data_IF_067178201708
#
_entry.id   IF_067178201708
#
_cell.length_a   1.000
_cell.length_b   1.000
_cell.length_c   1.000
_cell.angle_alpha   90.00
_cell.angle_beta   90.00
_cell.angle_gamma   90.00
#
_symmetry.space_group_name_H-M   'P 1'
#
loop_
_entity.id
_entity.type
_entity.pdbx_description
1 polymer ?
#
# COMPACT_ATOMS: atom_id res chain seq x y z
N UNK A 1 -2.88 -17.14 -50.09
CA UNK A 1 -2.20 -16.25 -49.51
C UNK A 1 -1.93 -16.01 -48.04
N UNK A 2 -0.84 -16.64 -47.89
CA UNK A 2 -0.10 -17.33 -46.52
C UNK A 2 0.12 -16.04 -46.11
N UNK A 3 -0.49 -15.46 -45.72
CA UNK A 3 -0.05 -14.31 -44.25
C UNK A 3 0.69 -14.95 -43.34
N UNK A 4 2.48 -14.71 -43.31
CA UNK A 4 3.36 -15.36 -42.48
C UNK A 4 3.51 -15.27 -41.24
N UNK A 5 3.49 -16.26 -40.42
CA UNK A 5 3.89 -16.31 -38.39
C UNK A 5 4.87 -15.22 -38.61
N UNK A 6 4.47 -13.45 -38.13
CA UNK A 6 5.93 -12.93 -38.00
C UNK A 6 5.33 -12.12 -36.54
N UNK A 7 4.73 -12.52 -35.90
CA UNK A 7 4.45 -12.46 -34.56
C UNK A 7 4.03 -13.28 -33.66
N UNK A 8 4.68 -14.21 -32.84
CA UNK A 8 3.89 -14.84 -32.15
C UNK A 8 3.50 -14.00 -30.74
N UNK A 9 3.55 -12.86 -30.76
CA UNK A 9 2.47 -12.08 -30.53
C UNK A 9 2.51 -10.78 -29.13
N UNK A 10 3.55 -11.15 -28.80
CA UNK A 10 3.61 -10.35 -27.56
C UNK A 10 5.08 -9.44 -27.60
N UNK A 11 4.56 -8.14 -27.27
CA UNK A 11 6.10 -7.14 -27.22
C UNK A 11 5.90 -6.64 -26.26
N UNK A 12 5.84 -7.32 -24.95
CA UNK A 12 6.33 -6.85 -23.16
C UNK A 12 6.63 -5.44 -23.26
N UNK A 13 7.65 -5.30 -23.63
CA UNK A 13 8.31 -3.98 -23.49
C UNK A 13 7.82 -2.45 -24.10
N UNK A 14 7.23 -2.71 -25.53
CA UNK A 14 6.72 -1.90 -26.22
C UNK A 14 5.14 -1.97 -25.33
N UNK A 15 4.82 -2.94 -24.60
CA UNK A 15 3.27 -2.98 -24.13
C UNK A 15 3.40 -1.90 -22.73
N UNK A 16 4.58 -2.12 -22.42
CA UNK A 16 5.13 -1.42 -20.61
C UNK A 16 5.26 -0.09 -20.91
N UNK A 17 5.46 0.34 -22.19
CA UNK A 17 5.66 1.45 -22.11
C UNK A 17 4.73 2.22 -22.50
N UNK A 18 3.62 1.88 -23.61
CA UNK A 18 2.27 2.45 -23.54
C UNK A 18 1.73 2.55 -21.90
N UNK A 19 1.48 1.28 -20.86
CA UNK A 19 0.75 1.13 -20.07
C UNK A 19 1.07 2.09 -18.90
N UNK A 20 2.73 2.79 -18.99
CA UNK A 20 3.39 3.52 -18.19
C UNK A 20 2.84 5.12 -18.23
N UNK A 21 2.48 5.24 -19.87
CA UNK A 21 1.53 6.96 -19.85
C UNK A 21 0.73 7.01 -18.96
N UNK A 22 -0.43 5.67 -18.35
CA UNK A 22 -1.41 5.73 -17.90
C UNK A 22 -1.30 5.67 -16.08
N UNK A 23 0.17 5.72 -15.58
CA UNK A 23 0.63 5.59 -14.44
C UNK A 23 -0.23 6.26 -13.16
N UNK A 24 -0.68 7.50 -13.38
CA UNK A 24 -1.75 8.20 -12.82
C UNK A 24 -3.25 7.92 -12.87
N UNK A 25 -3.63 7.21 -14.08
CA UNK A 25 -5.21 7.04 -14.73
C UNK A 25 -5.33 5.54 -13.50
N UNK A 26 -5.79 5.51 -12.67
CA UNK A 26 -6.44 4.77 -11.90
C UNK A 26 -7.38 3.51 -12.59
N UNK A 27 -8.39 4.11 -13.39
CA UNK A 27 -9.43 3.88 -13.74
C UNK A 27 -8.98 3.28 -15.37
N UNK A 28 -7.84 3.79 -16.33
CA UNK A 28 -7.17 3.03 -17.24
C UNK A 28 -6.41 2.06 -17.09
N UNK A 29 -5.82 2.00 -15.76
CA UNK A 29 -4.45 0.62 -15.69
C UNK A 29 -5.84 -0.25 -14.93
N UNK A 30 -6.62 -0.09 -14.23
CA UNK A 30 -8.03 -0.97 -14.30
C UNK A 30 -8.47 -2.00 -15.11
N UNK A 31 -9.07 -1.12 -16.45
CA UNK A 31 -9.14 -1.45 -17.54
C UNK A 31 -8.14 -2.39 -18.40
N UNK A 32 -7.01 -2.02 -18.06
CA UNK A 32 -5.62 -2.66 -18.26
C UNK A 32 -5.42 -4.02 -17.67
N UNK A 33 -5.81 -4.31 -16.88
CA UNK A 33 -5.26 -5.42 -15.82
C UNK A 33 -6.77 -6.43 -16.58
N UNK A 34 -7.86 -6.44 -17.37
CA UNK A 34 -8.48 -7.29 -17.84
C UNK A 34 -8.75 -7.18 -19.21
N UNK A 35 -7.63 -7.23 -19.71
CA UNK A 35 -7.14 -7.25 -21.04
C UNK A 35 -6.57 -8.43 -21.52
N UNK A 36 -5.50 -8.99 -20.71
CA UNK A 36 -5.06 -10.54 -20.67
C UNK A 36 -4.04 -10.60 -19.80
N UNK A 37 -3.48 -11.63 -19.48
CA UNK A 37 -2.42 -12.10 -18.48
C UNK A 37 -0.67 -11.33 -18.73
N UNK A 38 -0.84 -11.06 -19.33
CA UNK A 38 0.75 -9.64 -19.95
C UNK A 38 0.05 -8.38 -19.71
N UNK A 39 -1.10 -7.76 -19.61
CA UNK A 39 -1.20 -6.98 -19.41
C UNK A 39 -1.61 -6.66 -17.86
N UNK A 40 -2.20 -7.58 -17.47
CA UNK A 40 -2.49 -7.23 -15.77
C UNK A 40 -1.24 -7.56 -15.07
N UNK A 41 -0.15 -8.28 -15.75
CA UNK A 41 0.97 -8.30 -15.28
C UNK A 41 2.20 -7.17 -15.30
N UNK A 42 1.46 -6.16 -16.36
CA UNK A 42 2.09 -5.42 -16.54
C UNK A 42 2.00 -4.01 -15.27
N UNK A 43 0.41 -3.72 -15.46
CA UNK A 43 -0.25 -3.02 -14.70
C UNK A 43 -0.24 -2.68 -13.67
N UNK A 44 -0.47 -4.20 -12.80
CA UNK A 44 -0.79 -4.47 -11.50
C UNK A 44 0.52 -3.66 -10.70
N UNK A 45 1.80 -3.88 -10.98
CA UNK A 45 2.61 -2.77 -10.20
C UNK A 45 3.00 -1.94 -10.11
N UNK A 46 2.25 -1.21 -11.28
CA UNK A 46 2.00 0.26 -11.34
C UNK A 46 0.55 0.78 -11.13
N UNK A 47 -0.33 0.28 -10.41
CA UNK A 47 -1.27 0.30 -9.50
C UNK A 47 -0.97 0.49 -8.52
N UNK A 48 0.10 -0.47 -8.02
CA UNK A 48 -0.26 -0.81 -6.38
C UNK A 48 1.13 -0.12 -6.33
N UNK A 49 1.83 0.85 -6.74
CA UNK A 49 3.33 1.95 -6.52
C UNK A 49 2.57 2.86 -5.63
N UNK A 50 1.25 3.45 -5.58
CA UNK A 50 0.81 3.88 -4.13
C UNK A 50 -0.40 3.69 -3.85
N UNK A 51 -0.82 2.60 -2.87
CA UNK A 51 -2.58 2.16 -2.89
C UNK A 51 -3.13 2.90 -2.05
N UNK A 52 -2.22 3.49 -1.21
CA UNK A 52 -3.05 4.52 -0.09
C UNK A 52 -3.60 5.86 -0.07
N UNK A 53 -2.85 6.03 -1.51
CA UNK A 53 -3.35 7.70 -2.35
C UNK A 53 -4.73 7.53 -2.65
N UNK A 54 -5.36 8.73 -1.71
CA UNK A 54 -6.31 9.22 -2.03
C UNK A 54 -7.82 8.35 -1.16
N UNK A 55 -7.55 7.31 -1.01
CA UNK A 55 -8.31 6.54 -0.48
C UNK A 55 -9.24 7.01 0.32
N UNK A 56 -8.71 8.25 1.05
CA UNK A 56 -9.83 8.66 2.60
C UNK A 56 -10.67 9.44 1.61
N UNK A 57 -10.84 9.53 0.34
CA UNK A 57 -12.02 10.43 -0.54
C UNK A 57 -12.51 9.80 -1.20
N UNK A 58 -12.15 8.42 -1.65
CA UNK A 58 -12.98 7.72 -2.69
C UNK A 58 -13.15 6.72 -1.49
N UNK A 59 -13.48 6.27 -0.15
CA UNK A 59 -14.16 5.81 1.07
C UNK A 59 -14.08 4.16 0.00
N UNK A 60 -13.07 3.77 -0.61
CA UNK A 60 -12.78 2.50 -1.04
C UNK A 60 -11.34 2.13 -0.23
N UNK A 61 -11.76 1.54 0.34
CA UNK A 61 -10.98 0.73 1.74
C UNK A 61 -11.18 -1.00 1.31
N UNK A 62 -11.54 -1.53 0.42
CA UNK A 62 -11.77 -3.12 0.41
C UNK A 62 -10.30 -3.77 0.20
N UNK A 63 -9.11 -2.94 -0.61
CA UNK A 63 -7.92 -3.10 -1.08
C UNK A 63 -7.41 -3.29 0.06
N UNK A 64 -7.57 -3.25 1.48
CA UNK A 64 -7.04 -3.52 2.89
C UNK A 64 -7.10 -5.14 2.84
N UNK A 65 -8.11 -5.66 2.52
CA UNK A 65 -8.29 -7.18 2.17
C UNK A 65 -7.06 -8.29 2.04
N UNK A 66 -6.75 -7.29 0.80
CA UNK A 66 -5.12 -8.09 0.09
C UNK A 66 -4.41 -8.30 1.29
N UNK A 67 -3.64 -7.37 1.68
CA UNK A 67 -3.17 -7.05 3.01
C UNK A 67 -3.14 -8.14 4.01
N UNK A 68 -4.22 -8.25 4.51
CA UNK A 68 -4.58 -8.97 5.45
C UNK A 68 -4.84 -10.98 5.76
N UNK A 69 -5.11 -11.14 4.26
CA UNK A 69 -4.71 -12.04 3.67
C UNK A 69 -3.42 -12.82 3.83
N UNK A 70 -2.20 -11.49 3.64
CA UNK A 70 -0.77 -12.33 3.80
C UNK A 70 -0.33 -11.96 5.71
N UNK A 71 -1.47 -11.68 6.43
CA UNK A 71 -0.88 -11.56 8.05
C UNK A 71 -0.40 -13.10 8.04
N UNK A 72 0.42 -13.63 9.43
CA UNK A 72 0.48 -14.75 9.90
C UNK A 72 -0.48 -15.46 10.11
N UNK A 73 -0.72 -16.27 11.09
CA UNK A 73 -1.69 -17.48 11.69
C UNK A 73 -1.69 -17.06 13.08
N UNK A 74 -0.91 -16.03 13.41
CA UNK A 74 -1.60 -15.62 14.89
C UNK A 74 -1.65 -14.19 14.55
N UNK A 75 -1.87 -13.16 13.79
CA UNK A 75 -2.11 -12.12 13.83
C UNK A 75 -3.52 -12.34 13.10
N UNK A 76 -3.83 -13.27 12.28
CA UNK A 76 -4.98 -13.51 11.63
C UNK A 76 -5.98 -14.51 12.60
N UNK A 77 -5.83 -15.05 13.80
CA UNK A 77 -6.30 -15.63 15.28
C UNK A 77 -6.88 -14.39 15.94
N UNK A 78 -6.09 -13.40 16.07
CA UNK A 78 -6.44 -12.26 16.90
C UNK A 78 -7.18 -11.48 16.39
N UNK A 79 -7.18 -11.95 14.80
CA UNK A 79 -7.98 -10.71 13.83
C UNK A 79 -9.94 -11.44 13.94
N UNK A 80 -9.43 -12.90 14.10
CA UNK A 80 -10.89 -13.60 14.19
C UNK A 80 -11.72 -13.32 15.23
N UNK A 81 -11.09 -13.04 16.46
CA UNK A 81 -11.55 -13.18 17.73
C UNK A 81 -12.29 -11.35 17.37
N UNK A 82 -11.97 -10.87 16.43
CA UNK A 82 -12.83 -9.67 15.97
C UNK A 82 -13.96 -9.69 15.23
N UNK A 83 -14.04 -11.23 15.24
CA UNK A 83 -15.89 -11.25 13.87
C UNK A 83 -15.25 -11.11 12.60
N UNK A 84 -14.07 -10.60 12.61
CA UNK A 84 -13.84 -11.04 10.70
C UNK A 84 -14.16 -12.54 10.05
N UNK A 85 -15.34 -12.44 9.43
CA UNK A 85 -15.73 -13.94 9.08
C UNK A 85 -14.30 -14.21 8.01
N UNK A 86 -14.08 -15.66 8.48
CA UNK A 86 -13.23 -15.82 7.10
C UNK A 86 -13.51 -16.16 6.16
N UNK A 87 -14.76 -15.50 5.73
CA UNK A 87 -14.78 -15.20 4.52
C UNK A 87 -14.70 -13.94 3.75
N UNK A 88 -13.78 -12.97 4.43
CA UNK A 88 -13.55 -11.78 3.88
C UNK A 88 -11.92 -11.97 3.61
N UNK A 89 -11.42 -13.08 3.42
CA UNK A 89 -9.98 -12.90 3.34
C UNK A 89 -9.99 -13.65 2.14
N UNK A 90 -9.67 -13.30 0.72
CA UNK A 90 -9.63 -13.85 -0.47
C UNK A 90 -8.37 -14.96 -0.17
N UNK A 91 -8.81 -16.32 -0.12
CA UNK A 91 -7.50 -17.18 -0.32
C UNK A 91 -6.96 -17.21 -1.73
N UNK A 92 -5.48 -17.00 -1.11
CA UNK A 92 -4.22 -16.89 -2.42
C UNK A 92 -4.48 -15.73 -3.38
N UNK A 93 -3.95 -14.43 -3.16
CA UNK A 93 -3.47 -13.63 -3.51
C UNK A 93 -2.44 -13.79 -4.82
N UNK A 94 -2.35 -13.43 -6.29
CA UNK A 94 -1.82 -14.27 -7.65
C UNK A 94 -0.74 -13.19 -7.64
N UNK A 95 -0.19 -12.42 -6.80
CA UNK A 95 0.74 -11.75 -6.31
C UNK A 95 0.96 -11.31 -5.27
N UNK A 96 2.50 -10.62 -4.52
CA UNK A 96 2.83 -10.25 -3.51
C UNK A 96 2.31 -9.01 -3.86
N UNK A 97 1.48 -8.06 -3.63
CA UNK A 97 0.64 -6.52 -3.80
C UNK A 97 1.90 -5.87 -2.64
N UNK A 98 2.08 -6.20 -1.79
CA UNK A 98 3.21 -5.88 -0.79
C UNK A 98 4.41 -4.65 -1.24
N UNK A 99 4.89 -6.01 -2.41
CA UNK A 99 6.34 -5.92 -2.67
C UNK A 99 6.23 -4.78 -3.86
N UNK A 100 5.01 -4.57 -4.65
CA UNK A 100 5.07 -3.02 -5.18
C UNK A 100 4.55 -2.01 -4.78
N UNK A 101 4.99 -1.66 -3.75
CA UNK A 101 4.29 -1.00 -2.70
C UNK A 101 5.76 0.01 -3.14
N UNK A 102 5.44 1.58 -3.84
CA UNK A 102 7.14 2.74 -4.31
C UNK A 102 6.86 3.57 -3.14
N UNK A 103 5.70 3.92 -2.93
CA UNK A 103 5.31 5.20 -2.11
C UNK A 103 4.65 5.27 -1.21
N UNK A 104 4.91 5.26 -0.11
CA UNK A 104 3.96 4.97 1.68
C UNK A 104 3.77 6.49 2.60
N UNK A 105 3.06 7.54 2.29
CA UNK A 105 2.84 8.29 3.25
C UNK A 105 2.05 7.43 4.73
N UNK A 106 2.20 7.69 5.97
CA UNK A 106 2.30 6.58 7.05
C UNK A 106 0.85 7.46 7.72
N UNK A 107 0.49 8.82 7.04
CA UNK A 107 -0.67 9.48 7.63
C UNK A 107 -2.31 8.75 6.36
N UNK A 108 -1.88 8.26 5.61
CA UNK A 108 -3.05 8.41 4.44
C UNK A 108 -3.23 6.39 4.75
N UNK A 109 -1.98 5.88 4.55
CA UNK A 109 -1.79 4.48 5.39
C UNK A 109 -2.87 4.02 6.76
N UNK A 110 -2.48 5.01 8.08
CA UNK A 110 -3.07 4.45 8.84
C UNK A 110 -4.69 5.20 8.69
N UNK A 111 -5.17 6.31 8.27
CA UNK A 111 -6.52 7.04 7.76
C UNK A 111 -7.21 5.46 6.81
N UNK A 112 -6.20 5.14 5.77
CA UNK A 112 -7.39 4.03 5.51
C UNK A 112 -7.46 3.05 5.78
N UNK A 113 -6.13 2.00 6.69
CA UNK A 113 -6.77 1.56 7.86
C UNK A 113 -8.16 1.54 8.73
N UNK A 114 -7.90 2.71 9.08
CA UNK A 114 -8.77 3.21 9.98
C UNK A 114 -10.29 3.64 9.45
N UNK A 115 -10.43 3.89 8.17
CA UNK A 115 -11.77 4.07 7.45
C UNK A 115 -12.09 2.76 6.91
N UNK A 116 -11.15 1.70 6.52
CA UNK A 116 -11.75 0.18 6.78
C UNK A 116 -12.30 -0.38 7.92
N UNK A 117 -11.54 -0.23 8.64
CA UNK A 117 -11.84 -0.66 10.17
C UNK A 117 -13.47 -0.67 11.00
N UNK A 118 -13.55 0.93 10.55
CA UNK A 118 -14.63 1.30 10.94
C UNK A 118 -16.05 0.84 9.66
N UNK A 119 -16.03 1.25 8.66
CA UNK A 119 -16.72 0.47 7.67
C UNK A 119 -17.03 -1.03 8.01
N UNK A 120 -16.04 -2.02 7.84
CA UNK A 120 -16.41 -3.10 7.61
C UNK A 120 -16.79 -3.78 9.33
N UNK A 121 -15.71 -3.36 10.84
CA UNK A 121 -15.51 -3.77 11.58
C UNK A 121 -16.92 -3.28 12.75
N UNK A 122 -17.02 -1.85 12.57
CA UNK A 122 -17.62 -1.15 13.15
C UNK A 122 -17.13 -1.33 14.78
N UNK A 123 -15.74 -0.79 15.26
CA UNK A 123 -14.90 -1.12 16.05
C UNK A 123 -14.35 0.53 15.97
N UNK A 124 -14.19 0.79 17.43
CA UNK A 124 -13.21 2.26 17.66
C UNK A 124 -11.71 1.79 17.49
N UNK A 125 -10.53 3.23 17.60
CA UNK A 125 -9.57 3.51 17.18
C UNK A 125 -8.31 2.19 17.99
N UNK A 126 -8.70 1.50 18.91
CA UNK A 126 -8.01 0.65 19.27
C UNK A 126 -7.63 -0.47 18.66
N UNK A 127 -8.52 -1.18 17.95
CA UNK A 127 -8.38 -2.24 17.18
C UNK A 127 -7.97 -1.98 16.08
N UNK A 128 -7.77 -0.65 15.34
CA UNK A 128 -7.21 -0.34 14.22
C UNK A 128 -5.97 -0.14 14.27
N UNK A 129 -4.75 0.50 15.64
CA UNK A 129 -3.78 0.61 15.95
C UNK A 129 -3.05 -0.70 15.73
N UNK A 130 -3.92 -1.97 16.50
CA UNK A 130 -3.47 -3.43 15.84
C UNK A 130 -3.24 -3.72 14.22
N UNK A 131 -4.68 -3.30 13.48
CA UNK A 131 -4.30 -3.71 12.22
C UNK A 131 -2.95 -3.11 11.46
N UNK A 132 -2.87 -1.94 11.84
CA UNK A 132 -2.39 -1.03 11.18
C UNK A 132 -0.95 -1.95 11.09
N UNK A 133 -0.46 -1.85 12.44
CA UNK A 133 1.05 -2.34 13.32
C UNK A 133 1.25 -3.69 12.53
N UNK A 134 0.52 -4.17 12.38
CA UNK A 134 0.11 -6.15 11.72
C UNK A 134 0.53 -6.27 10.55
N UNK A 135 -0.43 -4.95 9.72
CA UNK A 135 0.17 -4.72 8.54
C UNK A 135 1.46 -4.00 8.08
N UNK A 136 1.52 -3.15 8.62
CA UNK A 136 2.94 -2.07 8.46
C UNK A 136 4.81 -3.21 9.00
N UNK A 137 3.75 -4.33 9.72
CA UNK A 137 5.14 -5.83 9.96
C UNK A 137 5.12 -6.16 9.21
N UNK A 138 4.34 -6.54 7.99
CA UNK A 138 4.12 -7.42 6.81
C UNK A 138 4.85 -6.85 5.86
N UNK A 139 5.00 -4.97 5.91
CA UNK A 139 5.74 -4.65 4.70
C UNK A 139 7.44 -4.44 5.28
N UNK A 140 7.69 -4.23 6.21
CA UNK A 140 8.87 -4.82 6.55
C UNK A 140 9.40 -6.12 6.56
N UNK A 141 9.04 -7.09 7.15
CA UNK A 141 8.95 -8.36 6.58
C UNK A 141 9.17 -8.36 5.26
N UNK A 142 8.74 -8.22 4.40
CA UNK A 142 8.60 -8.59 3.03
C UNK A 142 9.92 -7.90 2.43
N UNK A 143 10.23 -6.85 2.88
CA UNK A 143 11.65 -6.26 2.46
C UNK A 143 11.08 -5.28 1.28
N UNK A 144 10.17 -4.66 1.61
CA UNK A 144 9.59 -4.08 0.32
C UNK A 144 10.66 -3.12 -0.16
N UNK A 145 10.88 -2.45 -1.17
CA UNK A 145 11.63 -1.78 -1.61
C UNK A 145 11.12 -0.13 -2.07
N UNK A 146 10.53 0.61 -0.80
CA UNK A 146 10.30 1.28 -0.78
C UNK A 146 10.80 2.89 -1.14
N UNK A 147 10.49 3.80 -2.18
CA UNK A 147 11.64 4.92 -2.48
C UNK A 147 11.16 6.21 -1.82
N UNK A 148 9.77 5.98 -1.48
CA UNK A 148 9.53 7.58 -0.67
C UNK A 148 8.64 7.24 0.58
N UNK A 149 8.68 7.78 1.51
CA UNK A 149 8.07 7.46 2.79
C UNK A 149 8.07 8.81 3.10
N UNK A 150 6.66 9.32 3.53
CA UNK A 150 6.06 10.31 3.82
C UNK A 150 5.57 10.19 5.41
N UNK A 151 6.14 11.17 6.40
CA UNK A 151 5.75 11.20 7.78
C UNK A 151 5.53 12.25 8.04
N UNK A 152 3.81 12.21 8.38
CA UNK A 152 3.38 13.48 8.96
C UNK A 152 3.37 13.39 10.30
N UNK A 153 3.59 14.45 10.76
CA UNK A 153 3.87 14.58 12.59
C UNK A 153 2.23 15.37 13.11
N UNK A 154 1.19 14.47 13.22
CA UNK A 154 0.20 15.46 13.46
C UNK A 154 -0.02 16.35 14.82
N UNK A 155 -0.98 17.43 15.09
CA UNK A 155 -0.85 18.16 16.21
C UNK A 155 -1.59 17.49 17.40
N UNK A 156 -2.31 16.32 17.02
CA UNK A 156 -2.85 15.63 18.37
C UNK A 156 -1.56 14.37 18.66
N UNK A 157 -2.23 13.32 19.58
CA UNK A 157 -1.28 12.29 19.87
C UNK A 157 -2.18 10.92 19.00
N UNK A 158 -1.33 10.11 18.73
CA UNK A 158 -1.37 9.27 17.64
C UNK A 158 -0.96 7.90 18.32
N UNK A 159 -1.22 7.11 18.37
CA UNK A 159 -0.48 5.68 19.48
C UNK A 159 -0.32 4.60 18.36
N UNK A 160 -0.89 4.86 16.74
CA UNK A 160 -0.69 4.38 16.26
C UNK A 160 0.83 4.29 15.28
N UNK A 161 1.13 6.10 15.28
CA UNK A 161 2.17 6.61 14.42
C UNK A 161 3.36 6.65 15.49
N UNK A 162 2.80 6.57 16.37
CA UNK A 162 4.16 5.90 17.98
C UNK A 162 5.03 4.59 17.42
N UNK A 163 3.97 3.75 17.57
CA UNK A 163 4.29 2.10 17.65
C UNK A 163 5.24 2.02 15.96
N UNK A 164 4.50 2.56 14.95
CA UNK A 164 4.95 2.58 14.10
C UNK A 164 6.46 2.91 13.17
N UNK A 165 6.60 4.34 13.97
CA UNK A 165 8.02 4.96 14.25
C UNK A 165 8.89 4.07 14.78
N UNK A 166 8.37 3.22 16.53
CA UNK A 166 9.37 2.48 16.79
C UNK A 166 9.66 1.30 16.13
N UNK A 167 8.90 1.06 15.80
CA UNK A 167 8.99 -0.74 14.63
C UNK A 167 9.97 0.17 13.65
N UNK A 168 9.84 1.11 12.83
CA UNK A 168 11.10 1.74 11.83
C UNK A 168 12.33 1.77 12.47
N UNK A 169 12.05 2.02 13.77
CA UNK A 169 13.38 2.49 14.01
C UNK A 169 14.29 1.23 14.72
N UNK A 170 13.51 0.43 15.17
CA UNK A 170 14.39 -1.65 15.49
C UNK A 170 14.67 -1.87 13.96
N UNK A 171 13.86 -1.14 12.82
CA UNK A 171 14.11 -2.22 11.68
C UNK A 171 14.78 -1.29 10.97
N UNK A 172 16.06 -0.61 11.26
CA UNK A 172 16.92 0.54 10.22
C UNK A 172 16.93 -0.13 8.57
N UNK A 173 17.05 -1.55 8.50
CA UNK A 173 16.95 -2.16 7.09
C UNK A 173 16.10 -1.27 6.43
N UNK A 174 15.25 -0.75 6.69
CA UNK A 174 13.79 -0.93 6.07
C UNK A 174 13.78 0.17 5.45
N UNK A 175 14.81 1.89 6.00
CA UNK A 175 15.30 2.96 5.64
C UNK A 175 16.48 2.96 4.44
N UNK A 176 17.19 1.55 4.51
CA UNK A 176 18.33 1.81 3.51
C UNK A 176 17.93 1.97 2.15
N UNK A 177 16.88 1.01 1.27
CA UNK A 177 16.36 1.72 0.24
C UNK A 177 15.39 2.67 0.11
N UNK A 178 15.05 3.67 1.28
CA UNK A 178 14.37 5.09 1.02
C UNK A 178 15.14 5.82 -0.33
N UNK A 179 14.41 6.37 -1.05
CA UNK A 179 15.43 7.77 -1.90
C UNK A 179 15.03 8.61 -1.19
N UNK A 180 13.76 9.02 -1.21
CA UNK A 180 13.52 10.41 0.23
C UNK A 180 12.54 10.01 0.98
N UNK A 181 13.19 10.47 1.99
CA UNK A 181 12.24 10.79 3.33
C UNK A 181 11.66 11.87 4.28
N UNK A 182 10.52 12.41 3.58
CA UNK A 182 10.03 13.48 3.96
C UNK A 182 8.89 13.57 5.47
N UNK A 183 9.78 14.30 6.10
CA UNK A 183 9.32 14.58 7.41
C UNK A 183 8.37 16.27 7.88
N UNK A 184 6.91 15.93 8.06
CA UNK A 184 5.65 17.18 7.55
C UNK A 184 5.16 17.35 9.44
N UNK A 185 6.00 18.65 9.30
CA UNK A 185 5.74 18.77 11.37
C UNK A 185 3.90 20.22 11.07
N UNK A 186 3.17 19.22 11.12
CA UNK A 186 2.00 20.26 11.76
C UNK A 186 1.87 20.70 13.21
N UNK A 187 2.20 22.01 12.68
CA UNK A 187 2.08 23.31 13.56
C UNK A 187 1.04 23.90 13.84
N UNK A 188 0.77 24.52 14.44
CA UNK A 188 -0.91 25.23 15.20
C UNK A 188 -0.92 26.44 14.32
N UNK A 189 0.01 27.13 13.32
CA UNK A 189 0.35 27.94 12.59
C UNK A 189 0.08 27.31 11.17
N UNK A 190 -0.92 27.72 10.60
CA UNK A 190 -1.70 26.70 8.67
C UNK A 190 -0.58 26.80 7.92
N UNK A 191 0.73 26.90 8.80
CA UNK A 191 2.36 26.56 7.76
C UNK A 191 2.35 25.29 8.17
N UNK A 192 2.71 24.26 7.29
CA UNK A 192 2.93 22.85 6.99
C UNK A 192 5.14 23.12 6.93
N UNK A 193 5.61 23.10 7.79
CA UNK A 193 7.39 22.85 7.48
C UNK A 193 7.46 21.46 7.13
N UNK A 194 8.19 21.55 5.57
CA UNK A 194 8.56 20.03 5.21
C UNK A 194 10.37 20.52 5.34
N UNK A 195 10.28 19.26 6.43
CA UNK A 195 12.03 18.99 6.37
C UNK A 195 12.00 17.76 5.72
N UNK A 196 12.77 17.90 4.34
CA UNK A 196 13.37 17.50 3.66
C UNK A 196 14.75 16.24 4.19
N UNK A 197 14.75 15.22 4.49
CA UNK A 197 15.96 14.08 4.75
C UNK A 197 16.53 13.49 3.38
N UNK A 198 16.95 13.88 2.79
CA UNK A 198 18.01 12.98 1.90
C UNK A 198 18.42 12.19 2.44
N UNK A 199 18.69 10.88 2.77
CA UNK A 199 19.22 9.91 3.14
C UNK A 199 19.91 9.57 1.77
N UNK A 200 21.72 9.63 2.34
CA UNK A 200 23.06 9.31 0.99
C UNK A 200 22.77 7.91 1.63
#
# INVERSE_FOLDING_TARGET
MSCSRIFSGDLPELTYEVIKYFKTDFSTLHSCILVNRLWCRLAIPLLWENPFSGSVFTENYNFIEIYLDNLNDDSKTKLSEYKINDNLLPSNTLFNYSKFIKYLNIREFISSVGGWSCSTLKFGDRHSDFICVSLFKIFVENEIELHVLDIEIPSYYSSCLDKILEFILQNTNFIQNIKNLNLYINNHSDEMEILIAQIH
#
